data_IF_595770697916
#
_entry.id   IF_595770697916
#
_cell.length_a   1.000
_cell.length_b   1.000
_cell.length_c   1.000
_cell.angle_alpha   90.00
_cell.angle_beta   90.00
_cell.angle_gamma   90.00
#
_symmetry.space_group_name_H-M   'P 1'
#
loop_
_entity.id
_entity.type
_entity.pdbx_description
1 polymer ?
#
# COMPACT_ATOMS: atom_id res chain seq x y z
N UNK A 1 12.97 -17.05 -9.17
CA UNK A 1 14.33 -16.28 -9.35
C UNK A 1 14.00 -15.55 -10.63
N UNK A 2 13.28 -14.11 -10.27
CA UNK A 2 12.98 -13.16 -11.74
C UNK A 2 14.59 -12.55 -12.21
N UNK A 3 14.78 -13.17 -13.67
CA UNK A 3 16.08 -12.83 -13.95
C UNK A 3 15.63 -11.94 -15.20
N UNK A 4 15.80 -10.52 -14.25
CA UNK A 4 15.83 -8.98 -15.30
C UNK A 4 17.02 -9.10 -15.86
N UNK A 5 17.16 -9.39 -16.59
CA UNK A 5 18.71 -8.67 -17.47
C UNK A 5 19.53 -7.24 -17.39
N UNK A 6 20.70 -7.57 -16.48
CA UNK A 6 21.23 -6.15 -16.23
C UNK A 6 21.33 -5.01 -16.93
N UNK A 7 21.21 -4.73 -17.90
CA UNK A 7 21.63 -3.95 -18.53
C UNK A 7 21.02 -2.66 -18.95
N UNK A 8 21.97 -1.05 -19.13
CA UNK A 8 21.26 0.25 -18.92
C UNK A 8 20.43 0.40 -20.02
N UNK A 9 20.16 -0.31 -20.92
CA UNK A 9 19.46 0.00 -22.40
C UNK A 9 18.31 -1.36 -22.93
N UNK A 10 18.54 -1.99 -21.77
CA UNK A 10 17.34 -2.80 -22.35
C UNK A 10 16.83 -4.49 -21.56
N UNK A 11 15.93 -5.03 -21.53
CA UNK A 11 15.04 -5.13 -20.96
C UNK A 11 14.32 -4.81 -19.44
N UNK A 12 15.01 -4.15 -18.56
CA UNK A 12 14.77 -2.90 -17.35
C UNK A 12 13.28 -2.40 -17.83
N UNK A 13 13.11 -1.42 -18.56
CA UNK A 13 12.37 -0.51 -19.31
C UNK A 13 11.22 -1.39 -19.87
N UNK A 14 11.67 -2.46 -20.70
CA UNK A 14 10.69 -3.44 -21.52
C UNK A 14 9.98 -4.17 -20.14
N UNK A 15 10.12 -4.38 -19.31
CA UNK A 15 9.74 -5.63 -17.79
C UNK A 15 8.54 -4.69 -17.12
N UNK A 16 9.11 -3.10 -17.52
CA UNK A 16 8.40 -1.80 -16.33
C UNK A 16 8.19 -1.34 -17.15
N UNK A 17 7.73 -1.52 -18.10
CA UNK A 17 6.92 -0.34 -19.30
C UNK A 17 5.65 -0.11 -18.77
N UNK A 18 5.22 0.08 -17.49
CA UNK A 18 4.09 0.95 -17.40
C UNK A 18 4.32 2.14 -16.70
N UNK A 19 3.31 2.84 -16.62
CA UNK A 19 3.21 4.47 -15.95
C UNK A 19 3.80 4.33 -14.36
N UNK A 20 3.49 3.48 -13.45
CA UNK A 20 4.27 3.23 -12.32
C UNK A 20 5.16 2.86 -12.18
N UNK A 21 5.98 1.73 -13.17
CA UNK A 21 6.92 1.56 -13.50
C UNK A 21 7.96 2.39 -13.62
N UNK A 22 7.55 3.79 -14.60
CA UNK A 22 8.59 4.46 -14.55
C UNK A 22 8.73 5.56 -13.36
N UNK A 23 7.72 5.93 -12.56
CA UNK A 23 7.23 6.04 -11.27
C UNK A 23 8.69 5.59 -10.58
N UNK A 24 8.59 4.61 -10.34
CA UNK A 24 9.43 3.36 -9.26
C UNK A 24 10.66 3.85 -9.81
N UNK A 25 11.48 4.04 -11.28
CA UNK A 25 12.48 4.28 -11.84
C UNK A 25 12.84 5.30 -10.99
N UNK A 26 11.85 6.57 -11.61
CA UNK A 26 12.41 8.24 -11.26
C UNK A 26 12.40 8.13 -9.71
N UNK A 27 11.53 7.56 -8.66
CA UNK A 27 12.04 7.27 -7.61
C UNK A 27 12.93 6.75 -6.75
N UNK A 28 14.02 5.71 -7.33
CA UNK A 28 15.05 5.13 -7.21
C UNK A 28 16.32 6.35 -7.77
N UNK A 29 16.07 7.13 -8.72
CA UNK A 29 17.15 8.00 -9.22
C UNK A 29 17.09 9.29 -8.07
N UNK A 30 15.43 9.83 -7.69
CA UNK A 30 15.69 10.58 -6.53
C UNK A 30 15.94 10.07 -5.06
N UNK A 31 16.13 8.98 -4.81
CA UNK A 31 16.64 8.53 -4.21
C UNK A 31 18.28 8.45 -3.90
N UNK A 32 18.66 8.58 -5.01
CA UNK A 32 20.16 8.71 -5.10
C UNK A 32 20.61 9.70 -4.97
N UNK A 33 19.96 11.15 -5.11
CA UNK A 33 20.36 12.38 -4.95
C UNK A 33 19.63 12.69 -4.07
N UNK A 34 19.26 11.88 -2.83
CA UNK A 34 19.06 12.13 -1.41
C UNK A 34 17.65 12.69 -1.37
N UNK A 35 16.86 12.83 -2.25
CA UNK A 35 15.44 13.11 -1.75
C UNK A 35 14.79 12.11 -0.67
N UNK A 36 14.08 13.45 0.28
CA UNK A 36 13.57 12.50 1.84
C UNK A 36 12.45 11.78 1.33
N UNK A 37 11.43 12.46 0.92
CA UNK A 37 9.89 11.83 1.13
C UNK A 37 9.96 11.55 -0.68
N UNK A 38 9.43 10.32 -1.31
CA UNK A 38 8.84 10.41 -2.82
C UNK A 38 7.90 9.50 -2.45
N UNK A 39 6.62 9.80 -3.32
CA UNK A 39 5.53 9.39 -3.58
C UNK A 39 4.99 8.87 -4.99
N UNK A 40 5.01 7.66 -4.96
CA UNK A 40 4.75 6.73 -6.78
C UNK A 40 3.47 6.37 -6.31
N UNK A 41 2.17 6.88 -7.01
CA UNK A 41 1.17 6.67 -7.39
C UNK A 41 0.91 5.95 -8.34
N UNK A 42 -0.21 4.54 -8.46
CA UNK A 42 -0.88 4.51 -9.48
C UNK A 42 -1.77 5.91 -9.91
N UNK A 43 -2.10 5.94 -11.61
CA UNK A 43 -2.86 6.68 -11.87
C UNK A 43 -3.93 7.16 -11.37
N UNK A 44 -4.22 8.13 -10.75
CA UNK A 44 -6.06 8.28 -9.97
C UNK A 44 -6.44 9.37 -11.53
N UNK A 45 -7.22 8.54 -12.25
CA UNK A 45 -8.23 9.08 -12.99
C UNK A 45 -9.75 8.99 -12.15
N UNK A 46 -10.46 10.13 -11.83
CA UNK A 46 -11.63 9.52 -11.07
C UNK A 46 -12.98 8.22 -11.57
N UNK A 47 -13.13 7.36 -11.30
CA UNK A 47 -13.86 6.70 -11.58
C UNK A 47 -13.14 5.62 -12.83
N UNK A 48 -12.19 5.68 -13.16
CA UNK A 48 -11.61 4.45 -14.31
C UNK A 48 -10.37 4.23 -13.44
N UNK A 49 -9.80 2.55 -13.95
CA UNK A 49 -8.97 2.33 -14.04
C UNK A 49 -8.99 1.86 -12.40
N UNK A 50 -9.40 2.27 -11.41
CA UNK A 50 -9.60 2.03 -9.82
C UNK A 50 -10.72 1.55 -9.41
N UNK A 51 -12.02 1.85 -9.56
CA UNK A 51 -12.93 1.49 -9.05
C UNK A 51 -13.40 0.10 -9.66
N UNK A 52 -13.17 -0.46 -8.85
CA UNK A 52 -13.57 -2.36 -8.54
C UNK A 52 -14.91 -3.02 -8.34
N UNK A 53 -15.93 -2.05 -8.00
CA UNK A 53 -17.06 -2.12 -8.10
C UNK A 53 -17.84 -3.15 -9.46
N UNK A 54 -17.30 -3.37 -9.95
CA UNK A 54 -17.69 -4.09 -11.82
C UNK A 54 -16.35 -4.92 -11.94
N UNK A 55 -16.13 -5.87 -12.04
CA UNK A 55 -15.33 -7.31 -12.29
C UNK A 55 -13.87 -7.04 -11.78
N UNK A 56 -14.64 -6.93 -10.29
CA UNK A 56 -13.39 -6.43 -9.20
C UNK A 56 -12.11 -7.85 -9.02
N UNK A 57 -12.60 -8.72 -8.84
CA UNK A 57 -11.77 -9.88 -8.87
C UNK A 57 -10.14 -9.74 -10.41
N UNK A 58 -11.15 -9.52 -11.82
CA UNK A 58 -9.73 -9.46 -12.63
C UNK A 58 -9.67 -7.88 -12.79
N UNK A 59 -10.07 -6.76 -12.25
CA UNK A 59 -9.60 -5.53 -12.30
C UNK A 59 -8.38 -5.68 -10.97
N UNK A 60 -8.51 -6.09 -10.12
CA UNK A 60 -7.69 -6.40 -8.75
C UNK A 60 -6.27 -7.22 -9.11
N UNK A 61 -6.32 -8.57 -10.31
CA UNK A 61 -5.33 -8.80 -10.84
C UNK A 61 -5.08 -7.92 -11.88
N UNK A 62 -5.35 -7.58 -12.54
CA UNK A 62 -4.46 -6.34 -13.21
C UNK A 62 -4.00 -5.31 -12.73
N UNK A 63 -4.14 -5.12 -11.77
CA UNK A 63 -3.60 -3.65 -10.75
C UNK A 63 -2.73 -4.13 -10.30
N UNK A 64 -2.53 -5.71 -9.45
CA UNK A 64 -1.45 -6.06 -8.60
C UNK A 64 -0.16 -6.34 -9.95
N UNK A 65 -0.98 -6.98 -11.37
CA UNK A 65 0.69 -7.66 -12.86
C UNK A 65 1.07 -5.84 -12.72
N UNK A 66 0.43 -4.58 -13.09
CA UNK A 66 1.54 -3.27 -12.79
C UNK A 66 2.10 -2.89 -12.19
N UNK A 67 1.66 -3.07 -10.48
CA UNK A 67 2.57 -3.12 -9.27
C UNK A 67 3.92 -4.33 -8.79
N UNK A 68 3.78 -5.46 -9.06
CA UNK A 68 3.86 -6.20 -8.08
C UNK A 68 5.69 -6.10 -8.81
N UNK A 69 6.09 -6.30 -10.23
CA UNK A 69 7.62 -5.93 -10.70
C UNK A 69 8.29 -4.98 -10.30
N UNK A 70 7.47 -3.65 -10.86
CA UNK A 70 8.02 -2.69 -10.68
C UNK A 70 8.62 -2.24 -8.83
N UNK A 71 7.89 -2.80 -7.43
CA UNK A 71 8.11 -2.61 -6.66
C UNK A 71 9.24 -3.71 -6.08
N UNK A 72 9.51 -4.96 -6.96
CA UNK A 72 10.48 -5.54 -6.20
C UNK A 72 11.81 -5.25 -7.34
N UNK A 73 11.75 -4.92 -8.01
CA UNK A 73 12.59 -3.89 -8.66
C UNK A 73 13.69 -2.80 -8.03
N UNK A 74 12.14 -1.53 -7.62
CA UNK A 74 12.90 -0.96 -6.56
C UNK A 74 13.20 -1.20 -5.73
N UNK A 75 13.35 -2.25 -4.85
CA UNK A 75 13.70 -2.74 -3.63
C UNK A 75 14.83 -3.43 -3.95
N UNK A 76 15.11 -4.46 -4.89
CA UNK A 76 16.20 -5.18 -5.55
C UNK A 76 17.38 -3.88 -5.92
N UNK A 77 16.73 -2.84 -6.61
CA UNK A 77 17.76 -1.69 -7.29
C UNK A 77 18.31 -0.85 -5.84
N UNK A 78 17.25 -0.58 -5.04
CA UNK A 78 17.83 0.36 -3.16
C UNK A 78 19.19 -0.88 -3.17
N UNK A 79 18.55 -1.83 -3.15
CA UNK A 79 19.49 -2.80 -1.64
C UNK A 79 21.05 -2.69 -2.96
N UNK A 80 21.08 -2.91 -4.38
CA UNK A 80 21.94 -3.61 -5.03
C UNK A 80 23.22 -1.87 -4.22
N UNK A 81 22.30 -0.74 -5.11
CA UNK A 81 23.14 0.62 -4.33
C UNK A 81 23.48 1.57 -3.14
N UNK A 82 23.13 -0.43 -1.91
CA UNK A 82 23.52 0.72 -0.76
C UNK A 82 22.59 1.46 -0.20
N UNK A 83 21.50 1.17 -0.80
CA UNK A 83 20.57 2.47 -0.18
C UNK A 83 19.37 2.14 0.14
N UNK A 84 18.85 1.16 0.03
CA UNK A 84 18.36 0.05 1.13
C UNK A 84 17.66 0.34 2.45
N UNK A 85 19.01 0.22 3.16
CA UNK A 85 19.22 -0.10 4.78
C UNK A 85 18.84 2.06 4.88
N UNK A 86 18.62 2.58 4.42
CA UNK A 86 18.50 4.50 4.55
C UNK A 86 17.11 4.73 3.84
N UNK A 87 16.10 3.80 3.35
CA UNK A 87 15.24 4.09 2.49
C UNK A 87 14.12 3.22 3.14
N UNK A 88 13.26 3.59 3.52
CA UNK A 88 11.57 3.09 3.83
C UNK A 88 11.00 3.13 2.80
N UNK A 89 10.77 2.19 2.27
CA UNK A 89 9.72 1.66 0.76
C UNK A 89 8.64 1.43 1.22
N UNK A 90 6.79 2.10 1.58
CA UNK A 90 5.98 1.72 2.19
C UNK A 90 4.95 1.01 0.73
N UNK A 91 4.30 0.33 0.91
CA UNK A 91 3.35 0.22 0.03
C UNK A 91 1.94 -0.19 1.02
N UNK A 92 1.06 0.63 0.40
CA UNK A 92 -0.18 0.77 1.65
C UNK A 92 -1.36 1.17 0.54
N UNK A 93 -2.22 1.11 1.15
CA UNK A 93 -3.68 1.27 0.32
C UNK A 93 -4.67 1.72 1.73
N UNK A 94 -5.73 2.76 0.75
CA UNK A 94 -6.78 3.59 1.79
C UNK A 94 -7.38 2.73 2.56
N UNK A 95 -7.87 1.34 2.16
CA UNK A 95 -8.71 1.02 2.22
C UNK A 95 -8.53 -0.18 1.67
N UNK A 96 -9.52 -1.54 1.99
CA UNK A 96 -8.99 -2.64 1.03
C UNK A 96 -10.41 -3.21 0.65
N UNK A 97 -10.60 -4.71 -0.21
CA UNK A 97 -11.75 -5.27 -0.39
C UNK A 97 -11.31 -6.60 0.02
N UNK A 98 -12.55 -7.19 0.12
CA UNK A 98 -13.12 -7.99 0.67
C UNK A 98 -12.90 -8.95 -0.85
N UNK A 99 -12.62 -10.03 -0.60
CA UNK A 99 -13.46 -10.90 -2.17
C UNK A 99 -14.67 -11.58 -2.66
N UNK A 100 -15.40 -11.55 -1.45
CA UNK A 100 -16.73 -11.97 -0.84
C UNK A 100 -17.50 -10.60 -1.24
N UNK A 101 -18.60 -10.90 -1.52
CA UNK A 101 -20.47 -9.62 -1.81
C UNK A 101 -20.41 -9.32 -0.22
N UNK A 102 -20.99 -7.91 -0.39
CA UNK A 102 -21.49 -7.58 0.79
C UNK A 102 -22.91 -7.04 0.37
N UNK A 103 -24.11 -8.03 0.69
CA UNK A 103 -25.23 -7.28 0.33
C UNK A 103 -25.91 -6.76 -0.80
N UNK A 104 -26.72 -5.84 -0.46
CA UNK A 104 -27.67 -4.64 -1.71
C UNK A 104 -28.14 -3.61 -0.83
N UNK A 105 -27.78 -2.33 -1.24
CA UNK A 105 -28.73 -1.35 -0.24
C UNK A 105 -29.94 -1.62 -0.70
N UNK A 106 -30.85 -1.11 0.36
CA UNK A 106 -32.43 -1.19 -0.01
C UNK A 106 -33.02 -0.44 -1.28
N UNK A 107 -32.13 0.74 -1.18
CA UNK A 107 -32.50 1.68 -1.65
C UNK A 107 -31.67 1.60 -3.53
N UNK A 108 -32.34 1.64 -3.88
CA UNK A 108 -32.05 1.58 -5.93
C UNK A 108 -31.31 2.98 -5.99
N UNK A 109 -29.96 2.52 -6.36
CA UNK A 109 -28.82 3.77 -7.03
C UNK A 109 -28.96 3.44 -8.52
N UNK A 110 -28.89 4.80 -9.06
CA UNK A 110 -28.82 5.12 -10.67
C UNK A 110 -27.20 4.94 -11.39
N UNK A 111 -27.21 3.80 -12.24
CA UNK A 111 -25.95 3.44 -12.28
C UNK A 111 -25.40 2.39 -11.77
N UNK A 112 -25.95 1.66 -10.29
CA UNK A 112 -25.04 0.83 -9.73
C UNK A 112 -24.99 0.02 -10.70
N UNK A 113 -23.92 -0.77 -10.28
CA UNK A 113 -23.09 -2.28 -11.09
C UNK A 113 -24.05 -3.06 -10.44
N UNK A 114 -24.92 -4.28 -11.41
CA UNK A 114 -26.10 -5.51 -10.92
C UNK A 114 -25.17 -6.34 -10.31
N UNK A 115 -25.70 -6.62 -9.27
CA UNK A 115 -25.25 -7.86 -8.08
C UNK A 115 -25.99 -8.85 -8.07
N UNK A 116 -25.58 -10.13 -8.58
CA UNK A 116 -26.26 -11.48 -8.71
C UNK A 116 -26.69 -12.03 -6.92
N UNK A 117 -28.24 -12.71 -6.48
CA UNK A 117 -27.89 -13.02 -5.39
C UNK A 117 -27.28 -14.23 -4.76
N UNK A 118 -26.57 -14.95 -6.52
CA UNK A 118 -25.22 -15.88 -5.90
C UNK A 118 -24.21 -15.39 -6.81
N UNK A 119 -23.03 -15.84 -6.39
CA UNK A 119 -21.90 -15.62 -6.79
C UNK A 119 -21.39 -16.79 -7.67
N UNK A 120 -22.01 -16.99 -9.00
CA UNK A 120 -21.41 -17.87 -9.85
C UNK A 120 -20.05 -17.43 -11.06
N UNK A 121 -19.68 -16.65 -11.13
CA UNK A 121 -18.53 -16.18 -12.16
C UNK A 121 -17.99 -15.48 -11.12
N UNK A 122 -16.57 -15.31 -11.81
CA UNK A 122 -15.31 -14.93 -11.20
C UNK A 122 -15.46 -13.76 -11.19
N UNK A 123 -15.81 -12.90 -12.36
CA UNK A 123 -16.02 -11.16 -12.29
C UNK A 123 -17.11 -10.73 -10.90
N UNK A 124 -18.20 -11.48 -10.22
CA UNK A 124 -18.89 -10.90 -9.44
C UNK A 124 -17.78 -10.97 -8.19
N UNK A 125 -16.83 -12.05 -8.08
CA UNK A 125 -16.02 -11.96 -6.54
C UNK A 125 -14.91 -10.32 -6.73
N UNK A 126 -15.61 -9.60 -5.52
CA UNK A 126 -14.30 -8.55 -4.67
C UNK A 126 -15.12 -7.15 -5.48
N UNK A 127 -16.90 -7.41 -5.94
CA UNK A 127 -17.60 -6.30 -5.97
C UNK A 127 -17.62 -5.77 -4.89
N UNK A 128 -17.23 -5.71 -4.12
CA UNK A 128 -17.25 -5.42 -2.44
C UNK A 128 -17.04 -3.99 -2.19
N UNK A 129 -17.78 -3.17 -1.04
CA UNK A 129 -18.01 -2.34 -0.94
C UNK A 129 -16.23 -1.95 0.21
N UNK A 130 -16.08 -0.72 0.25
CA UNK A 130 -14.42 -0.41 1.08
C UNK A 130 -14.90 -1.27 2.53
N UNK A 131 -13.82 -2.40 2.44
CA UNK A 131 -13.47 -3.33 3.61
C UNK A 131 -12.52 -2.04 4.83
N UNK A 132 -13.34 -2.00 5.64
CA UNK A 132 -12.40 -1.29 6.75
C UNK A 132 -12.46 -1.98 8.06
N UNK A 133 -12.29 -3.25 7.91
CA UNK A 133 -11.99 -4.16 9.32
C UNK A 133 -10.69 -4.43 9.10
N UNK A 134 -9.42 -4.72 8.24
CA UNK A 134 -8.52 -4.88 8.34
C UNK A 134 -8.04 -4.86 6.42
N UNK A 135 -6.07 -4.20 6.61
CA UNK A 135 -5.98 -4.22 5.54
C UNK A 135 -4.60 -4.66 5.98
N UNK A 136 -3.03 -4.79 4.93
CA UNK A 136 -2.33 -4.87 4.77
C UNK A 136 -1.23 -3.72 3.95
N UNK A 137 -0.04 -3.78 4.79
CA UNK A 137 0.69 -2.42 4.61
C UNK A 137 2.49 -3.43 4.55
N UNK A 138 3.00 -2.88 3.47
CA UNK A 138 4.31 -3.94 3.73
C UNK A 138 5.43 -2.85 3.55
N UNK A 139 6.62 -3.62 4.23
CA UNK A 139 7.57 -2.45 4.89
C UNK A 139 8.91 -3.01 4.02
N UNK A 140 9.82 -1.93 3.56
CA UNK A 140 10.99 -2.55 3.21
C UNK A 140 12.26 -1.57 3.39
N UNK A 141 13.03 -2.03 3.91
CA UNK A 141 14.67 -1.30 4.10
C UNK A 141 14.21 -0.86 5.40
N UNK A 142 15.19 1.02 5.47
CA UNK A 142 14.53 1.66 6.55
C UNK A 142 14.76 0.93 7.92
N UNK A 143 15.64 0.16 8.47
CA UNK A 143 15.44 -0.47 9.38
C UNK A 143 14.55 -1.48 9.61
N UNK A 144 14.06 -1.92 8.94
CA UNK A 144 12.34 -2.72 9.66
C UNK A 144 13.07 -3.75 9.26
N UNK A 145 12.48 -4.54 10.22
CA UNK A 145 13.12 -6.35 10.28
C UNK A 145 12.39 -7.18 8.92
N UNK A 146 13.23 -8.18 8.53
CA UNK A 146 13.67 -8.72 7.17
C UNK A 146 12.45 -9.81 7.40
N UNK A 147 11.74 -10.43 6.59
CA UNK A 147 11.09 -11.72 6.71
C UNK A 147 9.97 -11.46 7.89
N UNK A 148 9.45 -10.85 8.08
CA UNK A 148 9.54 -10.62 9.86
C UNK A 148 7.72 -10.14 9.19
N UNK A 149 6.40 -11.02 9.98
CA UNK A 149 4.81 -10.59 9.45
C UNK A 149 4.04 -10.19 11.26
N UNK A 150 3.67 -9.40 10.74
CA UNK A 150 3.46 -8.73 12.28
C UNK A 150 1.80 -8.35 12.12
N UNK A 151 0.71 -8.86 13.16
CA UNK A 151 -0.44 -9.25 13.38
C UNK A 151 -0.93 -10.39 12.43
N UNK A 152 -2.39 -10.46 12.73
CA UNK A 152 -2.87 -12.02 11.91
C UNK A 152 -4.53 -11.24 11.85
N UNK A 153 -5.10 -11.56 10.83
CA UNK A 153 -6.66 -11.65 10.98
C UNK A 153 -7.33 -13.02 11.02
N UNK A 154 -8.54 -12.93 11.18
CA UNK A 154 -9.22 -14.68 11.14
C UNK A 154 -8.97 -14.97 9.86
N UNK A 155 -9.31 -16.65 9.56
CA UNK A 155 -9.17 -17.21 8.59
C UNK A 155 -10.59 -16.87 8.00
N UNK A 156 -11.47 -16.91 8.52
CA UNK A 156 -12.85 -16.75 8.17
C UNK A 156 -13.90 -15.24 8.09
N UNK A 157 -14.89 -14.94 7.76
CA UNK A 157 -15.27 -13.58 7.80
C UNK A 157 -15.66 -13.76 9.37
N UNK A 158 -15.89 -12.57 10.02
CA UNK A 158 -15.44 -11.03 9.76
C UNK A 158 -14.43 -10.82 9.02
N UNK A 159 -13.25 -11.83 9.03
CA UNK A 159 -11.93 -11.26 8.58
C UNK A 159 -11.13 -10.22 9.24
N UNK A 160 -11.72 -10.08 10.68
CA UNK A 160 -10.87 -9.14 11.56
C UNK A 160 -9.80 -9.73 12.03
N UNK A 161 -8.75 -8.06 12.74
CA UNK A 161 -7.48 -8.69 13.79
C UNK A 161 -7.89 -9.80 14.46
N UNK A 162 -6.70 -9.96 14.60
CA UNK A 162 -6.66 -11.61 15.52
C UNK A 162 -5.71 -11.37 16.75
N UNK A 163 -4.66 -11.20 16.28
CA UNK A 163 -3.14 -10.83 17.04
C UNK A 163 -2.81 -9.31 16.10
N UNK A 164 -2.34 -8.69 17.32
CA UNK A 164 -1.28 -7.78 17.22
C UNK A 164 -1.46 -6.94 16.00
N UNK A 165 -2.81 -6.04 16.50
CA UNK A 165 -3.26 -5.22 15.90
C UNK A 165 -2.57 -3.71 15.84
N UNK A 166 -2.29 -3.07 14.83
CA UNK A 166 -1.89 -1.97 14.68
C UNK A 166 -3.01 -0.76 14.21
N UNK A 167 -3.32 0.06 14.29
CA UNK A 167 -3.62 1.31 14.60
C UNK A 167 -3.41 1.82 13.38
N UNK A 168 -3.58 2.91 12.52
CA UNK A 168 -3.45 4.41 11.84
C UNK A 168 -1.98 4.74 12.82
N UNK A 169 -2.46 4.92 13.80
CA UNK A 169 -2.40 6.02 14.88
C UNK A 169 -0.63 6.03 15.04
N UNK A 170 -0.60 4.38 15.59
CA UNK A 170 0.71 3.61 15.75
C UNK A 170 1.37 3.70 14.77
N UNK A 171 0.62 3.19 13.31
CA UNK A 171 1.51 2.95 12.22
C UNK A 171 2.21 4.38 11.96
N UNK A 172 1.29 5.38 12.28
CA UNK A 172 1.98 7.10 11.42
C UNK A 172 3.49 6.92 12.33
N UNK A 173 3.08 6.77 14.18
CA UNK A 173 4.05 6.50 15.15
C UNK A 173 5.61 6.19 14.19
N UNK A 174 5.14 4.98 14.27
CA UNK A 174 6.34 4.32 13.55
C UNK A 174 7.01 4.45 12.42
N UNK A 175 6.61 5.08 11.12
CA UNK A 175 6.99 6.11 10.96
C UNK A 175 8.07 7.25 10.89
N UNK A 176 7.30 8.04 11.64
CA UNK A 176 8.04 9.31 12.11
C UNK A 176 9.19 8.93 12.85
N UNK A 177 9.20 7.63 14.00
CA UNK A 177 9.60 7.08 14.54
C UNK A 177 11.23 6.27 13.61
N UNK A 178 11.16 5.90 12.37
CA UNK A 178 11.50 5.38 11.56
C UNK A 178 12.58 6.70 10.81
N UNK A 179 11.87 7.92 10.87
CA UNK A 179 12.51 9.35 9.79
C UNK A 179 13.58 9.99 11.48
N UNK A 180 13.16 9.58 11.86
CA UNK A 180 13.89 10.18 13.53
C UNK A 180 13.21 11.14 14.03
N UNK A 181 12.13 11.23 13.53
CA UNK A 181 10.68 12.26 14.21
C UNK A 181 10.27 11.87 15.60
N UNK A 182 10.02 12.92 16.23
CA UNK A 182 9.19 12.68 17.48
C UNK A 182 7.70 12.60 16.89
N UNK A 183 6.82 11.41 17.57
CA UNK A 183 5.19 11.14 17.10
C UNK A 183 4.72 12.24 17.44
N UNK A 184 5.09 13.19 18.93
CA UNK A 184 4.65 14.06 19.82
C UNK A 184 5.28 15.32 19.17
N UNK A 185 5.83 15.67 17.46
CA UNK A 185 6.20 16.74 17.55
C UNK A 185 4.95 17.61 16.67
N UNK A 186 4.75 18.58 16.95
CA UNK A 186 3.59 19.66 16.84
C UNK A 186 4.41 21.16 16.43
N UNK A 187 3.56 21.43 15.99
CA UNK A 187 3.85 23.05 15.15
C UNK A 187 2.54 23.86 15.77
N UNK A 188 2.80 25.50 16.80
CA UNK A 188 1.85 25.93 17.05
C UNK A 188 0.81 26.92 16.32
N UNK A 189 -0.31 26.69 15.57
CA UNK A 189 -0.94 27.33 14.70
C UNK A 189 -2.07 27.91 15.09
N UNK A 190 -2.35 29.16 14.79
CA UNK A 190 -3.34 29.96 15.44
C UNK A 190 -3.51 29.64 17.09
N UNK A 191 -2.58 29.55 18.51
CA UNK A 191 -2.62 28.82 19.83
C UNK A 191 -3.02 27.97 19.34
N UNK A 192 -3.17 26.46 18.74
CA UNK A 192 -3.47 25.08 18.84
C UNK A 192 -2.32 24.44 18.14
N UNK A 193 -2.05 23.39 19.15
CA UNK A 193 -1.02 22.60 18.70
C UNK A 193 -1.45 21.37 17.59
N UNK A 194 -0.52 21.62 16.31
CA UNK A 194 -1.23 20.98 15.59
C UNK A 194 0.00 19.71 15.07
N UNK A 195 -0.02 18.85 15.78
CA UNK A 195 0.74 17.32 15.80
C UNK A 195 0.85 16.78 14.08
N UNK A 196 1.94 15.92 14.30
CA UNK A 196 2.68 15.76 13.21
C UNK A 196 1.81 14.19 13.10
N UNK A 197 1.14 13.82 14.16
CA UNK A 197 0.18 12.41 14.08
C UNK A 197 -1.11 12.98 14.62
N UNK A 198 -2.31 12.15 14.19
CA UNK A 198 -3.33 12.88 14.85
C UNK A 198 -3.77 13.61 16.06
N UNK A 199 -2.96 13.52 17.17
CA UNK A 199 -2.98 13.80 18.60
C UNK A 199 -1.86 14.11 19.10
N UNK A 200 -0.45 13.10 18.79
CA UNK A 200 0.50 12.84 19.51
C UNK A 200 0.71 11.87 20.14
N UNK A 201 -0.51 10.89 20.59
CA UNK A 201 -0.53 9.72 21.60
C UNK A 201 -0.20 8.72 20.52
N UNK A 202 0.01 8.30 19.48
CA UNK A 202 0.61 6.62 18.73
C UNK A 202 1.78 6.67 19.14
N UNK A 203 1.92 5.46 19.65
CA UNK A 203 2.96 4.45 20.17
C UNK A 203 3.57 3.93 19.15
N UNK A 204 5.06 4.23 18.15
CA UNK A 204 5.77 3.53 17.36
C UNK A 204 5.74 1.77 17.65
N UNK A 205 5.25 1.13 16.90
CA UNK A 205 5.25 -0.47 16.79
C UNK A 205 6.53 -1.22 17.04
N UNK A 206 7.58 -1.11 18.20
CA UNK A 206 8.91 -1.40 18.12
C UNK A 206 9.12 -2.89 17.04
N UNK A 207 8.52 -3.53 17.73
CA UNK A 207 8.64 -5.20 16.91
C UNK A 207 8.52 -5.07 15.49
N UNK A 208 8.72 -4.06 14.88
CA UNK A 208 8.50 -4.16 13.14
C UNK A 208 10.43 -3.64 13.24
N UNK A 209 11.13 -3.09 14.06
CA UNK A 209 12.17 -2.82 13.66
C UNK A 209 13.26 -3.84 14.05
N UNK A 210 14.73 -3.96 13.46
CA UNK A 210 15.33 -4.86 13.31
C UNK A 210 16.63 -4.69 12.91
#
# INVERSE_FOLDING_TARGET
RFLAARERFGSYERQNIGRFGLGCLLARRLAEVGARYIEVTTEYIPFLNWDTHENGHEKLKAMKEQIDAPIAQLVLDLKERGLLDRTLVILASEFSRDAMLEGRPDKLIKNQVDVPDKIEEMKHYGMHRHFTDAGCVLMFGGGMRKGYVHGKTAEERPCKHIEKRVVIEDLHATLYRAMGISPKLAYEIEKRPFYVTRDGLGQPVMDLFG
#
